data_IF_528079370906
#
_entry.id   IF_528079370906
#
_cell.length_a   1.000
_cell.length_b   1.000
_cell.length_c   1.000
_cell.angle_alpha   90.00
_cell.angle_beta   90.00
_cell.angle_gamma   90.00
#
_symmetry.space_group_name_H-M   'P 1'
#
loop_
_entity.id
_entity.type
_entity.pdbx_description
1 polymer ?
#
# COMPACT_ATOMS: atom_id res chain seq x y z
N UNK A 1 17.84 48.04 10.57
CA UNK A 1 17.43 46.14 10.29
C UNK A 1 16.26 45.98 10.38
N UNK A 2 15.70 45.82 9.10
CA UNK A 2 14.32 45.18 9.17
C UNK A 2 14.69 43.65 9.14
N UNK A 3 14.50 42.97 10.12
CA UNK A 3 14.50 41.79 10.41
C UNK A 3 13.13 40.46 9.36
N UNK A 4 13.92 40.27 8.12
CA UNK A 4 12.60 40.42 7.41
C UNK A 4 12.29 38.46 7.49
N UNK A 5 11.53 38.33 8.74
CA UNK A 5 10.70 37.01 9.12
C UNK A 5 10.10 36.21 8.35
N UNK A 6 10.63 35.91 6.74
CA UNK A 6 9.90 35.24 6.15
C UNK A 6 9.48 33.91 7.29
N UNK A 7 7.61 34.32 6.90
CA UNK A 7 7.12 33.27 7.39
C UNK A 7 7.12 31.53 6.76
N UNK A 8 7.61 30.96 7.49
CA UNK A 8 7.71 29.45 7.20
C UNK A 8 6.86 28.95 6.87
N UNK A 9 6.39 28.65 5.61
CA UNK A 9 5.09 28.18 5.21
C UNK A 9 4.74 26.46 5.48
N UNK A 10 3.96 26.51 6.56
CA UNK A 10 3.94 24.73 7.35
C UNK A 10 2.82 24.26 6.07
N UNK A 11 2.62 22.78 6.91
CA UNK A 11 1.64 22.15 5.93
C UNK A 11 -0.02 22.56 6.83
N UNK A 12 -0.66 22.19 6.03
CA UNK A 12 -2.07 22.56 6.66
C UNK A 12 -2.62 21.18 7.61
N UNK A 13 -2.64 22.24 8.92
CA UNK A 13 -2.86 20.79 10.25
C UNK A 13 -4.68 20.68 10.29
N UNK A 14 -4.81 19.86 9.31
CA UNK A 14 -6.79 19.60 9.41
C UNK A 14 -6.87 18.13 9.59
N UNK A 15 -6.18 17.41 10.04
CA UNK A 15 -6.34 15.76 10.25
C UNK A 15 -6.59 15.33 11.69
N UNK A 16 -8.03 14.78 11.80
CA UNK A 16 -8.27 13.95 12.94
C UNK A 16 -8.05 12.85 13.10
N UNK A 17 -8.61 11.88 14.44
CA UNK A 17 -8.30 10.42 14.39
C UNK A 17 -8.51 9.56 13.27
N UNK A 18 -9.98 9.49 13.01
CA UNK A 18 -10.39 9.03 11.93
C UNK A 18 -9.73 9.48 10.77
N UNK A 19 -9.40 10.29 9.84
CA UNK A 19 -8.63 10.35 8.96
C UNK A 19 -6.98 9.81 9.04
N UNK A 20 -6.59 9.52 10.26
CA UNK A 20 -5.20 9.06 10.23
C UNK A 20 -5.79 7.57 10.12
N UNK A 21 -7.19 6.98 10.78
CA UNK A 21 -7.87 5.55 10.35
C UNK A 21 -7.61 5.05 8.87
N UNK A 22 -8.15 6.14 8.57
CA UNK A 22 -8.98 5.97 6.97
C UNK A 22 -7.56 5.83 6.13
N UNK A 23 -6.49 7.03 6.30
CA UNK A 23 -5.48 7.08 5.15
C UNK A 23 -4.66 5.35 5.60
N UNK A 24 -4.11 5.36 6.98
CA UNK A 24 -3.68 3.86 7.26
C UNK A 24 -3.98 2.62 6.91
N UNK A 25 -5.71 2.52 7.37
CA UNK A 25 -6.05 1.40 6.51
C UNK A 25 -6.49 1.69 5.01
N UNK A 26 -6.91 2.54 4.29
CA UNK A 26 -7.01 2.73 3.12
C UNK A 26 -5.62 2.87 2.39
N UNK A 27 -4.98 3.05 2.83
CA UNK A 27 -3.52 2.74 2.32
C UNK A 27 -3.19 1.48 1.87
N UNK A 28 -3.40 0.72 2.76
CA UNK A 28 -3.39 -1.06 2.94
C UNK A 28 -4.17 -1.51 2.14
N UNK A 29 -5.39 -1.56 2.53
CA UNK A 29 -6.57 -2.61 1.74
C UNK A 29 -6.70 -1.75 0.60
N UNK A 30 -6.02 -2.34 -0.49
CA UNK A 30 -6.10 -1.75 -2.19
C UNK A 30 -7.75 -3.25 -2.41
N UNK A 31 -6.91 -3.38 -3.73
CA UNK A 31 -8.10 -4.29 -4.94
C UNK A 31 -7.76 -5.78 -4.99
N UNK A 32 -6.46 -6.03 -4.37
CA UNK A 32 -5.93 -7.25 -4.39
C UNK A 32 -6.67 -8.53 -4.31
N UNK A 33 -7.78 -8.28 -3.27
CA UNK A 33 -8.77 -9.21 -3.21
C UNK A 33 -9.46 -9.93 -4.20
N UNK A 34 -9.85 -8.94 -5.04
CA UNK A 34 -10.54 -9.14 -6.31
C UNK A 34 -9.42 -9.46 -7.44
N UNK A 35 -8.54 -8.78 -7.23
CA UNK A 35 -7.35 -9.26 -8.93
C UNK A 35 -6.60 -10.07 -8.93
N UNK A 36 -6.39 -10.41 -7.69
CA UNK A 36 -5.19 -11.93 -7.36
C UNK A 36 -5.89 -12.40 -6.00
N UNK A 37 -7.13 -12.83 -6.12
CA UNK A 37 -7.37 -13.46 -4.93
C UNK A 37 -7.00 -15.51 -5.89
N UNK A 38 -7.24 -15.46 -6.90
CA UNK A 38 -6.55 -16.76 -7.49
C UNK A 38 -5.43 -17.08 -6.88
N UNK A 39 -4.32 -16.30 -7.70
CA UNK A 39 -2.81 -16.48 -6.63
C UNK A 39 -2.60 -17.11 -5.44
N UNK A 40 -3.53 -15.66 -4.13
CA UNK A 40 -3.34 -16.22 -2.85
C UNK A 40 -4.02 -17.51 -2.54
N UNK A 41 -5.16 -18.16 -3.55
CA UNK A 41 -5.96 -19.54 -3.32
C UNK A 41 -4.64 -20.58 -3.59
N UNK A 42 -3.96 -20.47 -4.65
CA UNK A 42 -3.10 -21.33 -5.54
C UNK A 42 -2.32 -21.85 -4.92
N UNK A 43 -1.59 -20.44 -3.88
CA UNK A 43 -0.23 -20.27 -3.05
C UNK A 43 -1.04 -21.37 -1.83
N UNK A 44 -1.75 -20.84 -1.00
CA UNK A 44 -1.99 -21.74 0.20
C UNK A 44 -3.17 -22.59 0.49
N UNK A 45 -3.90 -22.26 -0.58
CA UNK A 45 -5.58 -22.72 -0.51
C UNK A 45 -6.28 -21.89 0.38
N UNK A 46 -7.74 -22.11 1.30
CA UNK A 46 -8.36 -21.25 1.58
C UNK A 46 -7.80 -20.99 3.36
N UNK A 47 -7.49 -22.32 3.91
CA UNK A 47 -7.28 -21.89 5.60
C UNK A 47 -5.34 -21.86 5.36
N UNK A 48 -4.60 -22.15 4.22
CA UNK A 48 -3.31 -21.51 4.43
C UNK A 48 -3.15 -19.96 3.72
N UNK A 49 -4.23 -19.48 3.41
CA UNK A 49 -4.22 -17.84 2.75
C UNK A 49 -4.83 -17.21 3.82
N UNK A 50 -6.17 -17.58 4.60
CA UNK A 50 -6.85 -17.15 5.82
C UNK A 50 -5.12 -17.31 7.46
N UNK A 51 -4.43 -18.28 7.67
CA UNK A 51 -3.25 -18.05 8.01
C UNK A 51 -2.31 -17.56 8.14
N UNK A 52 -1.76 -17.36 6.56
CA UNK A 52 -0.84 -16.65 5.92
C UNK A 52 -0.94 -14.97 6.45
N UNK A 53 -2.23 -14.56 5.56
CA UNK A 53 -2.44 -13.03 5.94
C UNK A 53 -2.56 -12.77 7.65
N UNK A 54 -3.06 -13.44 8.49
CA UNK A 54 -3.10 -13.59 9.89
C UNK A 54 -1.89 -13.41 11.07
N UNK A 55 -0.99 -14.42 10.07
CA UNK A 55 0.14 -14.39 10.57
C UNK A 55 1.01 -13.73 10.55
N UNK A 56 1.02 -13.60 8.85
CA UNK A 56 1.73 -12.53 8.47
C UNK A 56 1.28 -10.89 8.62
N UNK A 57 0.63 -10.72 8.94
CA UNK A 57 -0.46 -10.04 9.77
C UNK A 57 0.10 -9.10 11.15
N UNK A 58 0.30 -10.37 12.22
CA UNK A 58 0.27 -10.14 13.51
C UNK A 58 1.69 -9.94 13.47
N UNK A 59 2.50 -10.43 12.63
CA UNK A 59 4.12 -10.39 12.64
C UNK A 59 4.50 -8.64 13.01
N UNK A 60 3.51 -7.86 12.24
CA UNK A 60 3.37 -6.64 11.59
C UNK A 60 2.90 -5.64 13.34
N UNK A 61 2.73 -6.52 13.92
CA UNK A 61 1.94 -5.98 15.45
C UNK A 61 3.22 -4.93 16.72
N UNK A 62 3.83 -5.58 16.15
CA UNK A 62 5.49 -5.35 16.92
C UNK A 62 5.65 -3.90 16.09
N UNK A 63 6.48 -3.98 14.49
CA UNK A 63 6.36 -2.90 13.98
C UNK A 63 5.70 -1.87 14.00
N UNK A 64 4.29 -1.67 14.23
CA UNK A 64 3.17 -1.15 14.41
C UNK A 64 2.84 -0.34 16.09
N UNK A 65 3.65 -1.01 17.04
CA UNK A 65 4.26 -0.89 18.34
C UNK A 65 5.15 0.33 17.92
N UNK A 66 6.14 -0.19 17.32
CA UNK A 66 7.56 0.85 17.57
C UNK A 66 7.13 2.11 17.02
N UNK A 67 6.49 1.91 15.82
CA UNK A 67 5.77 3.67 14.67
C UNK A 67 5.04 4.35 15.53
N UNK A 68 4.29 3.61 16.34
CA UNK A 68 3.34 4.72 17.22
C UNK A 68 3.97 4.91 18.15
N UNK A 69 5.08 4.40 18.53
CA UNK A 69 6.50 5.18 20.17
C UNK A 69 7.23 6.22 18.90
N UNK A 70 7.26 5.86 18.26
CA UNK A 70 8.57 6.36 17.10
C UNK A 70 8.12 8.13 16.69
N UNK A 71 6.37 7.96 16.30
CA UNK A 71 5.44 9.16 16.40
C UNK A 71 5.25 9.95 17.15
N UNK A 72 4.73 9.73 18.09
CA UNK A 72 4.08 10.28 19.69
C UNK A 72 5.84 11.08 20.07
N UNK A 73 6.80 10.57 19.44
CA UNK A 73 8.78 10.93 20.32
C UNK A 73 8.88 12.50 19.37
N UNK A 74 8.34 11.66 17.98
CA UNK A 74 9.07 12.53 16.73
C UNK A 74 7.90 12.74 15.51
N UNK A 75 7.24 13.67 15.76
CA UNK A 75 5.59 13.58 14.64
C UNK A 75 6.31 14.57 13.30
N UNK A 76 6.87 14.17 12.75
CA UNK A 76 7.64 14.22 11.38
C UNK A 76 7.32 13.82 10.24
N UNK A 77 6.80 14.06 9.70
CA UNK A 77 5.95 13.28 8.09
C UNK A 77 6.90 12.86 7.47
N UNK A 78 8.67 13.42 7.60
CA UNK A 78 9.71 12.42 7.02
C UNK A 78 9.96 10.73 7.44
N UNK A 79 9.25 10.80 8.57
CA UNK A 79 8.68 9.14 9.38
C UNK A 79 10.13 8.48 9.48
N UNK A 80 10.63 7.72 8.75
CA UNK A 80 11.72 7.20 9.08
C UNK A 80 12.80 7.49 8.59
N UNK A 81 13.09 8.34 7.82
CA UNK A 81 14.22 9.26 7.15
C UNK A 81 14.42 10.30 8.69
N UNK A 82 13.09 10.35 9.32
CA UNK A 82 13.78 11.30 10.66
C UNK A 82 14.05 10.75 11.93
N UNK A 83 13.68 9.27 12.08
CA UNK A 83 13.61 8.36 12.92
C UNK A 83 15.54 7.93 12.30
N UNK A 84 15.84 7.55 11.13
CA UNK A 84 17.35 7.25 11.30
C UNK A 84 18.08 8.36 10.99
N UNK A 85 17.94 9.41 10.73
CA UNK A 85 18.94 10.34 10.69
C UNK A 85 19.40 10.67 12.00
N UNK A 86 18.00 10.27 12.84
CA UNK A 86 18.42 10.74 14.27
C UNK A 86 19.87 9.69 15.52
N UNK A 87 19.80 8.58 14.38
CA UNK A 87 20.90 7.56 15.00
C UNK A 87 22.18 6.65 13.85
N UNK A 88 21.78 6.92 12.57
CA UNK A 88 22.40 6.41 11.55
C UNK A 88 23.00 7.85 10.78
N UNK A 89 23.71 7.35 9.72
CA UNK A 89 24.09 8.23 9.08
C UNK A 89 22.77 9.00 7.77
N UNK A 90 23.41 9.90 7.10
CA UNK A 90 23.34 10.82 6.70
C UNK A 90 22.69 9.85 5.05
N UNK A 91 23.53 8.93 4.72
CA UNK A 91 23.32 7.58 3.81
C UNK A 91 22.34 6.63 3.89
N UNK A 92 22.21 6.18 5.07
CA UNK A 92 21.24 5.36 5.71
C UNK A 92 19.82 5.42 6.08
N UNK A 93 19.56 7.16 6.30
CA UNK A 93 18.72 7.68 6.46
C UNK A 93 18.22 7.75 4.53
N UNK A 94 19.19 8.36 3.84
CA UNK A 94 18.08 8.76 2.14
C UNK A 94 17.94 7.29 1.87
N UNK A 95 18.80 6.31 2.11
CA UNK A 95 18.31 4.51 1.60
C UNK A 95 17.20 4.03 1.88
N UNK A 96 16.32 4.68 3.33
CA UNK A 96 15.61 4.26 3.87
C UNK A 96 14.31 4.74 3.43
N UNK A 97 14.44 6.22 3.02
CA UNK A 97 13.37 6.86 2.69
C UNK A 97 13.39 6.70 1.29
N UNK A 98 14.48 6.75 0.47
CA UNK A 98 14.25 6.37 -1.33
C UNK A 98 13.37 5.10 -0.84
N UNK A 99 13.60 4.09 -0.63
CA UNK A 99 13.17 2.57 -0.37
C UNK A 99 11.23 2.69 -0.07
N UNK A 100 10.97 3.29 1.11
CA UNK A 100 9.77 4.13 1.56
C UNK A 100 8.94 4.76 0.39
N UNK A 101 9.46 5.38 0.17
CA UNK A 101 9.16 6.21 -1.63
C UNK A 101 8.93 5.04 -2.61
N UNK A 102 9.63 4.09 -2.91
CA UNK A 102 9.50 2.86 -3.79
C UNK A 102 7.81 2.14 -3.23
N UNK A 103 7.92 1.65 -2.02
CA UNK A 103 7.17 1.29 -1.09
C UNK A 103 5.69 1.75 -1.47
N UNK A 104 5.34 2.89 -1.68
CA UNK A 104 4.16 3.83 -1.86
C UNK A 104 4.29 4.11 -3.15
N UNK A 105 5.14 4.48 -3.47
CA UNK A 105 4.94 5.03 -5.17
C UNK A 105 4.56 3.85 -6.41
N UNK A 106 4.88 2.80 -6.08
CA UNK A 106 4.68 1.23 -7.11
C UNK A 106 3.72 1.05 -7.10
N UNK A 107 2.42 1.44 -5.85
CA UNK A 107 1.17 1.26 -5.53
C UNK A 107 0.52 2.03 -6.77
N UNK A 108 0.48 3.30 -6.56
CA UNK A 108 0.20 4.53 -7.88
C UNK A 108 -0.17 3.74 -9.55
N UNK A 109 0.40 3.69 -10.03
CA UNK A 109 0.86 2.78 -11.07
C UNK A 109 0.01 1.22 -11.23
N UNK A 110 0.06 0.30 -9.86
CA UNK A 110 -0.52 -0.44 -9.87
C UNK A 110 -2.15 -0.37 -10.21
N UNK A 111 -2.23 0.48 -9.42
CA UNK A 111 -3.73 0.58 -9.09
C UNK A 111 -4.17 1.44 -10.23
N UNK A 112 -3.85 2.66 -11.14
CA UNK A 112 -4.12 3.31 -12.20
C UNK A 112 -4.03 2.34 -13.60
N UNK A 113 -3.28 1.10 -13.63
CA UNK A 113 -3.53 0.13 -14.71
C UNK A 113 -4.85 -0.42 -14.28
N UNK A 114 -4.88 -1.45 -13.16
CA UNK A 114 -5.63 -1.97 -12.58
C UNK A 114 -7.66 -1.60 -12.61
N UNK A 115 -7.38 -0.30 -12.61
CA UNK A 115 -8.99 0.36 -12.96
C UNK A 115 -9.34 0.16 -14.25
N UNK A 116 -8.02 0.27 -15.26
CA UNK A 116 -8.45 -0.03 -16.62
C UNK A 116 -8.82 -1.31 -17.21
N UNK A 117 -8.71 -2.34 -15.95
CA UNK A 117 -8.73 -3.45 -16.77
C UNK A 117 -9.75 -3.85 -15.79
N UNK A 118 -10.18 -3.63 -15.02
CA UNK A 118 -11.64 -3.52 -13.85
C UNK A 118 -12.87 -2.79 -14.91
N UNK A 119 -12.44 -1.53 -15.36
CA UNK A 119 -13.33 -1.64 -16.67
C UNK A 119 -13.72 -1.94 -17.69
N UNK A 120 -12.49 -2.57 -18.40
CA UNK A 120 -12.58 -3.30 -19.42
C UNK A 120 -13.75 -4.57 -19.10
N UNK A 121 -13.81 -5.18 -18.18
CA UNK A 121 -14.42 -6.21 -17.81
C UNK A 121 -16.12 -6.02 -17.60
N UNK A 122 -16.26 -4.87 -17.14
CA UNK A 122 -17.20 -4.19 -16.70
C UNK A 122 -18.45 -3.89 -18.40
N UNK A 123 -17.17 -3.19 -19.33
CA UNK A 123 -17.34 -2.58 -20.54
C UNK A 123 -16.32 -3.39 -21.39
N UNK A 124 -16.63 -4.82 -22.09
CA UNK A 124 -16.23 -5.46 -23.07
C UNK A 124 -15.43 -4.11 -24.24
N UNK A 125 -16.17 -3.54 -24.24
CA UNK A 125 -16.16 -2.66 -25.61
C UNK A 125 -14.62 -1.62 -25.39
N UNK A 126 -14.08 -1.88 -24.21
CA UNK A 126 -13.02 -1.06 -23.24
C UNK A 126 -11.50 -1.55 -24.14
N UNK A 127 -11.94 -2.82 -24.60
CA UNK A 127 -10.79 -3.65 -24.49
C UNK A 127 -10.87 -3.69 -26.25
N UNK A 128 -10.47 -2.33 -26.56
CA UNK A 128 -10.38 -2.24 -27.92
C UNK A 128 -9.43 -0.90 -28.30
N UNK A 129 -8.55 -0.82 -29.69
CA UNK A 129 -7.39 -0.28 -29.98
C UNK A 129 -6.17 -0.38 -28.67
N UNK A 130 -5.92 -1.34 -28.96
CA UNK A 130 -4.64 -2.21 -29.30
C UNK A 130 -3.95 -1.36 -29.29
N UNK A 131 -2.74 0.00 -28.55
CA UNK A 131 -1.26 0.18 -28.94
C UNK A 131 -0.29 -0.75 -28.92
N UNK A 132 0.15 -1.77 -28.06
CA UNK A 132 0.96 -2.61 -28.27
C UNK A 132 0.72 -3.65 -27.47
N UNK A 133 2.30 -4.30 -27.17
CA UNK A 133 2.32 -5.86 -25.86
C UNK A 133 3.40 -5.14 -25.37
N UNK A 134 3.44 -5.64 -24.17
CA UNK A 134 4.62 -5.77 -23.12
C UNK A 134 4.36 -7.04 -22.61
N UNK A 135 5.69 -7.80 -22.23
CA UNK A 135 5.66 -9.45 -21.83
C UNK A 135 4.34 -9.77 -22.24
N UNK A 136 3.92 -9.80 -24.09
CA UNK A 136 2.49 -10.65 -24.38
C UNK A 136 1.48 -10.15 -23.83
N UNK A 137 1.13 -9.24 -22.97
CA UNK A 137 -0.35 -8.50 -22.69
C UNK A 137 0.00 -7.33 -23.42
N UNK A 138 -1.67 -7.06 -23.96
CA UNK A 138 -1.94 -5.74 -24.22
C UNK A 138 -2.45 -4.96 -23.85
N UNK A 139 -1.98 -3.80 -24.89
CA UNK A 139 -2.24 -2.26 -23.56
C UNK A 139 -3.44 -1.37 -24.76
N UNK A 140 -4.18 -1.39 -24.06
CA UNK A 140 -5.43 -0.91 -24.81
C UNK A 140 -5.61 0.64 -24.48
N UNK A 141 -6.07 1.43 -25.61
CA UNK A 141 -6.27 2.95 -25.30
C UNK A 141 -6.94 3.28 -24.24
N UNK A 142 -8.12 2.41 -24.29
CA UNK A 142 -9.22 3.47 -23.03
C UNK A 142 -9.12 2.85 -22.01
N UNK A 143 -8.34 1.87 -21.37
CA UNK A 143 -7.71 1.76 -20.47
C UNK A 143 -7.02 2.43 -19.92
N UNK A 144 -5.46 2.68 -20.71
CA UNK A 144 -4.66 4.04 -20.37
C UNK A 144 -5.30 5.54 -20.49
N UNK A 145 -6.20 5.79 -21.05
CA UNK A 145 -7.00 6.88 -20.74
C UNK A 145 -7.70 6.93 -19.47
N UNK A 146 -8.30 5.88 -18.87
CA UNK A 146 -9.03 5.43 -17.72
C UNK A 146 -7.94 6.09 -16.28
N UNK A 147 -6.60 5.13 -16.64
CA UNK A 147 -6.28 5.16 -15.76
C UNK A 147 -5.21 6.77 -16.08
N UNK A 148 -4.93 7.33 -16.76
CA UNK A 148 -4.23 8.65 -16.87
C UNK A 148 -5.26 9.38 -15.81
N UNK A 149 -6.80 9.56 -16.28
CA UNK A 149 -7.68 10.41 -16.13
C UNK A 149 -7.82 10.34 -14.71
N UNK A 150 -7.74 8.93 -13.92
CA UNK A 150 -7.73 8.79 -12.44
C UNK A 150 -6.18 9.43 -11.78
N UNK A 151 -5.15 9.17 -12.61
CA UNK A 151 -3.71 10.06 -11.96
C UNK A 151 -3.96 11.20 -11.87
N UNK A 152 -4.63 11.94 -13.06
CA UNK A 152 -4.55 13.46 -12.80
C UNK A 152 -5.48 13.93 -11.97
N UNK A 153 -6.87 13.32 -11.63
CA UNK A 153 -8.07 13.67 -11.25
C UNK A 153 -6.70 13.59 -9.48
N UNK A 154 -6.42 12.39 -9.19
CA UNK A 154 -5.75 11.91 -7.77
C UNK A 154 -4.55 13.36 -7.74
N UNK A 155 -3.94 13.57 -8.66
CA UNK A 155 -2.88 14.91 -8.48
C UNK A 155 -3.00 16.22 -8.14
N UNK A 156 -4.23 16.25 -9.19
CA UNK A 156 -5.06 17.73 -8.79
C UNK A 156 -5.94 17.47 -7.25
N UNK A 157 -6.52 16.87 -7.01
CA UNK A 157 -6.75 16.60 -5.34
C UNK A 157 -5.95 16.39 -4.14
N UNK A 158 -4.71 15.93 -4.67
CA UNK A 158 -3.60 16.22 -3.69
C UNK A 158 -2.56 17.67 -3.37
N UNK A 159 -2.85 18.19 -5.18
CA UNK A 159 -2.22 19.39 -5.29
C UNK A 159 -3.28 20.97 -4.69
N UNK A 160 -4.72 20.39 -4.47
CA UNK A 160 -5.65 21.26 -3.75
C UNK A 160 -5.36 21.52 -2.41
N UNK A 161 -5.28 20.40 -2.04
CA UNK A 161 -5.15 20.73 -0.65
C UNK A 161 -5.62 19.46 0.54
N UNK A 162 -4.99 19.40 1.52
CA UNK A 162 -5.26 17.80 2.10
C UNK A 162 -6.36 17.66 2.63
N UNK A 163 -7.40 18.80 3.03
CA UNK A 163 -8.50 18.36 3.42
C UNK A 163 -9.30 17.71 2.59
N UNK A 164 -9.28 18.01 1.26
CA UNK A 164 -10.21 17.25 0.15
C UNK A 164 -9.98 16.02 0.22
N UNK A 165 -8.54 16.00 0.02
CA UNK A 165 -7.86 14.43 -0.26
C UNK A 165 -8.17 14.21 1.19
N UNK A 166 -8.21 13.95 2.07
CA UNK A 166 -8.34 13.39 3.46
C UNK A 166 -9.89 12.54 3.46
N UNK A 167 -11.06 13.99 3.41
CA UNK A 167 -12.45 14.12 2.99
C UNK A 167 -12.32 12.90 1.97
N UNK A 168 -12.17 12.88 0.87
CA UNK A 168 -11.92 11.51 -0.60
C UNK A 168 -11.60 10.05 0.90
N UNK A 169 -10.51 10.32 0.89
CA UNK A 169 -9.87 9.22 1.98
C UNK A 169 -11.02 8.29 2.38
N UNK A 170 -11.42 8.89 3.25
CA UNK A 170 -12.60 8.93 4.39
C UNK A 170 -14.15 8.48 3.85
N UNK A 171 -14.44 9.07 2.89
CA UNK A 171 -15.87 8.28 2.16
C UNK A 171 -15.17 7.12 0.83
N UNK A 172 -14.35 6.84 0.38
CA UNK A 172 -14.21 5.74 -0.19
C UNK A 172 -13.46 4.73 1.01
N UNK A 173 -13.23 4.82 2.15
CA UNK A 173 -12.66 3.92 2.97
C UNK A 173 -13.62 3.13 3.96
N UNK A 174 -14.70 4.03 4.32
CA UNK A 174 -15.60 3.50 4.82
C UNK A 174 -17.36 3.27 3.88
N UNK A 175 -17.19 3.71 2.69
CA UNK A 175 -17.54 2.89 1.63
C UNK A 175 -17.52 2.37 1.65
N UNK A 176 -16.17 1.38 1.26
CA UNK A 176 -15.56 -0.11 0.59
C UNK A 176 -15.91 -0.74 1.95
N UNK A 177 -15.82 -0.15 3.21
CA UNK A 177 -15.96 -0.81 4.22
C UNK A 177 -17.49 -1.68 4.47
N UNK A 178 -18.56 -0.61 4.03
CA UNK A 178 -19.98 -0.92 3.67
C UNK A 178 -20.30 -1.75 3.12
N UNK A 179 -20.04 -1.61 1.85
CA UNK A 179 -20.27 -2.09 0.65
C UNK A 179 -19.60 -4.37 0.67
N UNK A 180 -18.26 -4.13 1.13
CA UNK A 180 -17.85 -5.39 1.79
C UNK A 180 -18.48 -6.24 3.15
N UNK A 181 -18.95 -5.33 3.92
CA UNK A 181 -20.03 -5.80 4.45
C UNK A 181 -21.14 -6.41 4.15
N UNK A 182 -21.85 -6.07 2.82
CA UNK A 182 -23.15 -6.09 2.58
C UNK A 182 -22.82 -7.31 1.36
N UNK A 183 -21.71 -7.33 0.68
CA UNK A 183 -21.58 -8.40 0.33
C UNK A 183 -21.21 -9.86 0.55
N UNK A 184 -20.27 -9.78 1.70
CA UNK A 184 -19.77 -10.83 2.70
C UNK A 184 -20.93 -11.52 3.29
N UNK A 185 -21.83 -10.65 3.89
CA UNK A 185 -23.24 -10.76 4.30
C UNK A 185 -24.13 -11.79 4.11
N UNK A 186 -24.46 -11.67 2.63
CA UNK A 186 -25.06 -12.50 1.00
C UNK A 186 -24.11 -13.38 0.39
N UNK A 187 -22.63 -13.29 0.87
CA UNK A 187 -22.02 -14.72 0.23
C UNK A 187 -22.27 -15.82 1.82
N UNK A 188 -22.26 -15.51 2.52
CA UNK A 188 -22.13 -16.31 3.70
C UNK A 188 -23.91 -17.28 3.61
N UNK A 189 -24.66 -16.57 3.01
CA UNK A 189 -26.20 -17.07 3.47
C UNK A 189 -26.46 -18.13 2.25
N UNK A 190 -25.33 -18.11 1.53
CA UNK A 190 -25.67 -18.82 0.24
C UNK A 190 -24.24 -20.04 0.14
N UNK A 191 -22.89 -19.95 0.70
CA UNK A 191 -22.29 -20.81 0.53
C UNK A 191 -22.16 -22.19 1.46
N UNK A 192 -21.26 -22.57 1.67
CA UNK A 192 -20.88 -24.29 2.36
C UNK A 192 -19.38 -24.22 2.89
N UNK A 193 -19.23 -25.16 4.28
CA UNK A 193 -17.97 -25.24 4.42
C UNK A 193 -17.13 -26.16 3.66
N UNK A 194 -17.80 -27.31 2.74
CA UNK A 194 -17.51 -27.93 2.04
C UNK A 194 -16.36 -27.34 0.66
N UNK A 195 -17.02 -26.26 0.15
CA UNK A 195 -16.10 -25.80 -0.51
C UNK A 195 -14.50 -25.19 -0.42
N UNK A 196 -14.49 -25.35 1.35
CA UNK A 196 -12.86 -24.70 1.53
C UNK A 196 -12.27 -25.69 1.35
N UNK A 197 -12.60 -27.21 0.54
CA UNK A 197 -12.05 -27.66 0.22
C UNK A 197 -10.85 -27.72 -0.92
N UNK A 198 -9.58 -28.31 -1.33
CA UNK A 198 -8.53 -28.35 -0.31
C UNK A 198 -8.49 -27.24 0.55
N UNK A 199 -8.26 -27.52 1.91
CA UNK A 199 -7.80 -26.33 2.74
C UNK A 199 -6.22 -25.48 2.43
N UNK A 200 -5.59 -26.26 2.23
CA UNK A 200 -4.13 -26.28 1.94
C UNK A 200 -3.71 -26.66 0.06
N UNK A 201 -2.98 -25.93 -0.66
CA UNK A 201 -2.69 -26.61 -2.10
C UNK A 201 -1.27 -27.00 -1.72
N UNK A 202 -0.69 -26.81 -0.34
CA UNK A 202 0.80 -27.62 -0.39
C UNK A 202 0.20 -28.41 1.33
N UNK A 203 1.46 -28.61 2.19
CA UNK A 203 1.77 -28.95 3.77
C UNK A 203 1.25 -27.53 4.24
N UNK A 204 0.89 -27.95 4.87
CA UNK A 204 0.29 -26.31 5.88
C UNK A 204 1.62 -25.38 6.13
N UNK A 205 2.41 -26.21 6.34
CA UNK A 205 3.69 -25.16 6.26
C UNK A 205 4.34 -24.42 5.58
N UNK A 206 4.00 -25.12 4.17
CA UNK A 206 4.51 -24.37 3.17
C UNK A 206 3.32 -23.16 2.34
N UNK A 207 2.32 -24.49 2.84
CA UNK A 207 1.26 -23.09 2.31
C UNK A 207 0.90 -21.75 3.33
N UNK A 208 0.90 -21.70 4.25
CA UNK A 208 0.90 -20.63 5.37
C UNK A 208 2.01 -19.47 5.00
N UNK A 209 3.17 -20.12 4.57
CA UNK A 209 5.00 -19.43 4.22
C UNK A 209 4.74 -18.78 3.19
N UNK A 210 4.03 -19.44 1.84
CA UNK A 210 3.84 -19.20 0.73
C UNK A 210 3.26 -17.68 0.69
N UNK A 211 1.99 -17.83 1.34
CA UNK A 211 1.38 -16.05 1.50
C UNK A 211 1.60 -15.46 2.64
N UNK A 212 2.21 -15.45 3.44
CA UNK A 212 3.15 -14.82 3.92
C UNK A 212 3.69 -14.03 3.49
N UNK A 213 4.56 -14.72 2.57
CA UNK A 213 6.02 -13.76 1.75
C UNK A 213 5.28 -12.22 0.85
N UNK A 214 3.81 -12.32 0.34
CA UNK A 214 3.01 -11.71 -0.22
C UNK A 214 2.16 -10.01 1.29
N UNK A 215 2.11 -10.89 2.14
CA UNK A 215 1.33 -10.08 3.33
C UNK A 215 2.48 -8.50 3.39
N UNK A 216 3.36 -8.30 3.20
CA UNK A 216 4.42 -6.96 3.59
C UNK A 216 3.60 -6.11 2.25
N UNK A 217 3.39 -6.68 1.22
CA UNK A 217 3.15 -5.58 0.02
C UNK A 217 1.56 -5.52 0.12
N UNK A 218 0.39 -6.12 0.63
CA UNK A 218 -0.24 -5.62 1.09
C UNK A 218 -1.16 -5.31 2.19
N UNK A 219 -0.23 -5.44 2.93
CA UNK A 219 -0.31 -4.68 4.16
C UNK A 219 0.41 -3.36 4.61
N UNK A 220 1.14 -2.90 3.90
CA UNK A 220 1.84 -1.50 3.59
C UNK A 220 1.11 -0.65 3.90
N UNK A 221 0.95 0.75 4.42
CA UNK A 221 0.51 1.55 4.34
C UNK A 221 -0.30 1.83 6.28
N UNK A 222 -0.40 0.90 7.00
CA UNK A 222 -0.26 1.52 7.86
C UNK A 222 0.48 2.52 8.67
N UNK A 223 1.64 2.73 8.57
CA UNK A 223 2.50 3.76 9.08
C UNK A 223 2.51 4.86 8.07
N UNK A 224 1.89 4.96 6.94
CA UNK A 224 1.35 6.11 6.04
C UNK A 224 0.65 6.95 7.50
N UNK A 225 0.22 6.54 7.99
CA UNK A 225 -0.01 7.56 9.60
C UNK A 225 0.88 8.52 9.84
N UNK A 226 2.12 8.14 9.69
CA UNK A 226 3.18 9.12 10.22
C UNK A 226 3.40 10.11 9.19
N UNK A 227 3.02 9.49 7.92
CA UNK A 227 3.63 11.03 6.74
C UNK A 227 2.64 11.90 7.40
N UNK A 228 1.43 11.77 7.48
CA UNK A 228 0.62 13.01 7.60
C UNK A 228 0.88 13.84 9.00
N UNK A 229 1.95 13.36 9.82
CA UNK A 229 2.12 13.78 11.75
C UNK A 229 2.02 15.18 11.74
N UNK A 230 2.53 16.18 10.78
CA UNK A 230 2.23 17.30 10.59
C UNK A 230 1.05 18.28 10.41
N UNK A 231 0.37 17.17 9.95
CA UNK A 231 -1.16 17.84 9.34
C UNK A 231 -1.94 17.18 10.16
N UNK A 232 -1.91 16.92 11.67
CA UNK A 232 -2.73 16.96 12.93
C UNK A 232 -3.19 18.21 13.30
N UNK A 233 -4.04 18.27 13.21
CA UNK A 233 -5.32 19.02 14.55
C UNK A 233 -4.30 19.55 15.63
N UNK A 234 -4.41 20.94 15.77
CA UNK A 234 -3.88 21.33 17.21
C UNK A 234 -4.91 20.49 18.26
N UNK A 235 -5.82 20.09 18.22
CA UNK A 235 -6.00 19.17 19.21
C UNK A 235 -5.97 18.28 19.43
N UNK A 236 -5.06 17.48 18.56
CA UNK A 236 -4.89 16.13 18.29
C UNK A 236 -4.02 15.52 19.21
N UNK A 237 -4.86 14.52 20.00
CA UNK A 237 -3.86 13.85 21.11
C UNK A 237 -2.84 12.70 20.72
N UNK A 238 -1.41 13.12 20.66
CA UNK A 238 -0.61 11.85 20.35
C UNK A 238 -1.10 10.23 20.33
N UNK A 239 -1.51 9.85 21.54
CA UNK A 239 -2.08 8.34 21.62
C UNK A 239 -2.87 8.19 20.29
N UNK A 240 -3.52 9.31 19.70
CA UNK A 240 -3.96 8.86 18.42
C UNK A 240 -3.78 8.33 17.22
N UNK A 241 -2.27 9.03 16.88
CA UNK A 241 -1.61 7.69 16.12
C UNK A 241 -1.55 6.30 16.33
N UNK A 242 -1.00 5.95 17.53
CA UNK A 242 -0.58 4.80 18.24
C UNK A 242 -2.31 4.36 17.72
N UNK A 243 -3.36 4.31 18.26
CA UNK A 243 -4.48 4.07 17.83
C UNK A 243 -4.82 4.11 16.74
N UNK A 244 -4.54 4.41 15.57
CA UNK A 244 -4.95 4.90 13.75
C UNK A 244 -4.20 3.89 13.44
N UNK A 245 -2.61 3.57 13.77
CA UNK A 245 -1.76 2.96 13.25
C UNK A 245 -2.00 1.22 13.56
N UNK A 246 -2.75 0.72 15.00
CA UNK A 246 -3.22 -0.62 15.32
C UNK A 246 -4.69 -0.95 14.91
N UNK A 247 -5.24 0.04 14.61
CA UNK A 247 -6.76 0.04 14.34
C UNK A 247 -6.34 -0.72 12.32
N UNK A 248 -5.78 0.08 12.29
CA UNK A 248 -5.49 -0.17 10.55
C UNK A 248 -5.00 -1.54 10.74
N UNK A 249 -4.29 -1.62 11.33
CA UNK A 249 -3.30 -3.37 11.04
C UNK A 249 -4.51 -4.54 11.29
N UNK A 250 -5.03 -4.28 12.51
CA UNK A 250 -5.86 -5.12 13.13
C UNK A 250 -7.01 -5.57 12.11
N UNK A 251 -8.12 -3.92 11.47
CA UNK A 251 -8.90 -3.97 11.06
C UNK A 251 -8.09 -4.78 9.57
N UNK A 252 -7.27 -4.45 9.11
CA UNK A 252 -6.61 -4.83 7.54
C UNK A 252 -6.64 -6.37 8.01
N UNK A 253 -6.01 -7.07 9.17
CA UNK A 253 -5.93 -8.92 8.78
C UNK A 253 -7.04 -9.34 8.99
N UNK A 254 -8.63 -8.66 9.71
CA UNK A 254 -9.78 -9.37 9.43
C UNK A 254 -10.27 -8.96 8.37
N UNK A 255 -10.00 -8.11 7.40
CA UNK A 255 -10.77 -7.60 5.96
C UNK A 255 -10.19 -8.64 5.68
N UNK A 256 -8.73 -9.16 5.28
CA UNK A 256 -8.07 -9.85 4.62
C UNK A 256 -8.53 -11.68 4.56
N UNK A 257 -8.73 -11.98 5.97
CA UNK A 257 -9.23 -13.06 6.72
C UNK A 257 -10.72 -13.43 6.22
N UNK A 258 -11.63 -12.62 6.54
CA UNK A 258 -13.03 -12.60 6.14
C UNK A 258 -13.46 -12.51 4.59
N UNK A 259 -12.58 -12.04 3.84
CA UNK A 259 -12.49 -11.76 2.09
C UNK A 259 -12.45 -13.44 1.58
N UNK A 260 -11.25 -13.89 2.37
CA UNK A 260 -10.69 -15.01 1.24
C UNK A 260 -11.75 -16.26 2.24
N UNK A 261 -11.85 -16.09 3.22
CA UNK A 261 -12.65 -17.24 4.00
C UNK A 261 -14.62 -17.16 3.55
N UNK A 262 -15.49 -15.86 2.67
CA UNK A 262 -16.41 -15.61 2.12
C UNK A 262 -15.98 -15.97 0.68
N UNK A 263 -14.96 -15.72 -0.36
CA UNK A 263 -14.70 -16.23 -1.65
C UNK A 263 -14.69 -18.41 -1.02
N UNK A 264 -13.79 -18.56 -0.57
CA UNK A 264 -13.79 -19.68 -0.22
C UNK A 264 -15.12 -20.74 0.63
N UNK A 265 -15.84 -20.29 1.28
CA UNK A 265 -16.81 -20.33 1.51
C UNK A 265 -18.44 -20.53 0.58
N UNK A 266 -17.94 -19.67 -0.41
CA UNK A 266 -19.22 -19.50 -1.68
C UNK A 266 -19.98 -20.37 -2.57
N UNK A 267 -17.99 -20.79 -3.21
CA UNK A 267 -17.98 -21.86 -4.13
C UNK A 267 -17.05 -22.61 -4.26
N UNK A 268 -16.73 -24.01 -4.48
CA UNK A 268 -15.23 -24.48 -4.87
C UNK A 268 -14.77 -23.84 -5.81
N UNK A 269 -13.71 -23.21 -4.68
CA UNK A 269 -11.93 -22.50 -5.23
C UNK A 269 -11.39 -22.72 -6.23
N UNK A 270 -11.27 -24.05 -6.33
CA UNK A 270 -10.32 -24.81 -6.94
C UNK A 270 -10.34 -24.88 -8.62
N UNK A 271 -12.16 -25.15 -8.83
CA UNK A 271 -12.63 -25.26 -10.27
C UNK A 271 -12.57 -23.51 -10.78
N UNK A 272 -12.59 -22.51 -10.05
CA UNK A 272 -12.37 -20.94 -10.59
C UNK A 272 -11.52 -20.34 -10.47
N UNK A 273 -10.43 -20.74 -10.67
CA UNK A 273 -8.78 -19.76 -9.89
C UNK A 273 -8.11 -19.92 -11.78
N UNK A 274 -9.22 -20.00 -12.03
CA UNK A 274 -8.68 -19.56 -13.78
C UNK A 274 -9.01 -18.46 -14.43
N UNK A 275 -10.67 -18.23 -13.68
CA UNK A 275 -11.59 -16.94 -14.11
C UNK A 275 -10.78 -15.69 -13.95
N UNK A 276 -10.90 -14.63 -14.33
CA UNK A 276 -10.70 -13.15 -14.39
C UNK A 276 -11.62 -12.61 -13.17
N UNK A 277 -10.92 -12.25 -12.51
CA UNK A 277 -11.75 -11.69 -11.34
C UNK A 277 -12.58 -12.87 -10.70
N UNK A 278 -11.72 -13.62 -9.90
CA UNK A 278 -12.67 -14.96 -9.25
C UNK A 278 -13.68 -14.61 -8.56
N UNK A 279 -13.05 -13.41 -7.41
CA UNK A 279 -13.93 -13.28 -6.57
C UNK A 279 -15.32 -12.90 -6.67
N UNK A 280 -15.39 -11.83 -8.29
CA UNK A 280 -16.50 -11.71 -8.49
C UNK A 280 -17.54 -12.80 -9.28
N UNK A 281 -16.95 -13.50 -9.97
CA UNK A 281 -17.48 -14.85 -10.63
C UNK A 281 -17.83 -16.01 -9.59
N UNK A 282 -17.51 -16.28 -8.77
CA UNK A 282 -17.70 -16.91 -6.94
C UNK A 282 -18.68 -16.51 -6.72
N UNK A 283 -19.48 -15.23 -6.78
CA UNK A 283 -20.26 -14.69 -6.24
C UNK A 283 -21.58 -14.38 -7.02
N UNK A 284 -21.23 -14.26 -8.81
CA UNK A 284 -22.14 -14.79 -9.51
C UNK A 284 -23.15 -15.55 -9.81
N UNK A 285 -22.32 -16.85 -9.74
CA UNK A 285 -22.45 -18.08 -9.60
C UNK A 285 -23.61 -18.64 -8.12
N UNK A 286 -22.70 -18.04 -7.03
CA UNK A 286 -23.44 -18.60 -5.85
C UNK A 286 -24.77 -18.07 -5.65
N UNK A 287 -24.84 -16.49 -5.99
CA UNK A 287 -26.11 -15.91 -5.89
C UNK A 287 -27.37 -15.88 -7.15
N UNK A 288 -26.40 -16.41 -8.26
CA UNK A 288 -27.31 -16.37 -9.37
C UNK A 288 -27.96 -14.85 -9.91
N UNK A 289 -27.22 -13.78 -9.70
CA UNK A 289 -27.70 -12.73 -10.13
C UNK A 289 -26.26 -11.51 -10.34
N UNK A 290 -26.42 -10.84 -11.66
CA UNK A 290 -25.40 -10.05 -11.61
C UNK A 290 -25.30 -8.90 -10.85
N UNK A 291 -26.12 -8.63 -10.06
CA UNK A 291 -26.43 -7.09 -8.86
C UNK A 291 -25.27 -7.53 -7.79
N UNK A 292 -25.01 -8.79 -7.54
CA UNK A 292 -23.93 -8.88 -6.40
C UNK A 292 -22.44 -8.39 -7.19
N UNK A 293 -22.42 -8.88 -8.48
CA UNK A 293 -21.18 -8.58 -8.75
C UNK A 293 -20.76 -7.07 -9.42
N UNK A 294 -21.94 -6.38 -9.31
CA UNK A 294 -22.12 -5.01 -9.54
C UNK A 294 -21.00 -4.12 -8.08
N UNK A 295 -22.26 -4.91 -6.66
CA UNK A 295 -21.68 -4.45 -5.43
C UNK A 295 -20.40 -4.79 -5.56
N UNK A 296 -19.88 -6.01 -5.87
CA UNK A 296 -18.11 -6.69 -5.78
C UNK A 296 -17.82 -5.05 -6.49
N UNK A 297 -17.80 -5.17 -7.77
CA UNK A 297 -16.71 -4.27 -8.62
C UNK A 297 -17.09 -2.71 -7.98
N UNK A 298 -18.23 -2.22 -7.67
CA UNK A 298 -18.21 -1.22 -6.91
C UNK A 298 -17.30 -0.80 -5.99
N UNK A 299 -17.39 -1.95 -5.01
CA UNK A 299 -16.54 -2.18 -3.37
C UNK A 299 -14.93 -2.13 -3.79
N UNK A 300 -15.16 -2.60 -5.12
CA UNK A 300 -13.38 -2.77 -5.96
C UNK A 300 -12.93 -1.24 -6.59
N UNK A 301 -13.96 -0.55 -7.08
CA UNK A 301 -13.58 0.54 -7.53
C UNK A 301 -13.44 1.82 -6.41
N UNK A 302 -14.12 1.76 -5.06
CA UNK A 302 -14.02 2.32 -4.00
C UNK A 302 -12.41 1.82 -3.50
N UNK A 303 -12.44 0.85 -2.93
CA UNK A 303 -10.95 0.65 -2.89
C UNK A 303 -9.99 0.74 -3.37
N UNK A 304 -9.99 0.72 -5.06
CA UNK A 304 -8.67 0.97 -5.92
C UNK A 304 -8.57 2.91 -5.43
N UNK A 305 -9.52 3.39 -5.41
CA UNK A 305 -9.37 5.02 -5.39
C UNK A 305 -8.75 5.54 -3.92
N UNK A 306 -9.23 4.47 -3.18
CA UNK A 306 -8.56 4.98 -1.44
C UNK A 306 -7.36 4.75 -1.58
N UNK A 307 -6.79 3.32 -1.89
CA UNK A 307 -5.68 3.03 -1.76
C UNK A 307 -4.69 3.72 -2.44
N UNK A 308 -4.87 4.63 -4.36
CA UNK A 308 -3.85 5.18 -4.73
C UNK A 308 -3.96 6.34 -4.64
N UNK A 309 -4.74 6.73 -3.49
CA UNK A 309 -4.82 8.51 -2.93
C UNK A 309 -4.04 8.38 -1.69
N UNK A 310 -4.29 7.32 -0.50
CA UNK A 310 -3.56 7.24 0.30
C UNK A 310 -1.70 6.57 -0.08
N UNK A 311 -1.42 5.56 -0.51
CA UNK A 311 -0.23 6.09 -1.08
C UNK A 311 0.27 7.40 -2.11
N UNK A 312 -0.08 7.89 -2.74
CA UNK A 312 0.28 9.08 -3.27
C UNK A 312 0.55 10.11 -2.23
N UNK A 313 -0.08 9.96 -1.51
CA UNK A 313 -0.11 11.21 -0.27
C UNK A 313 0.83 10.73 0.73
N UNK A 314 1.13 9.30 0.56
CA UNK A 314 2.79 8.96 1.31
C UNK A 314 3.88 9.25 0.49
N UNK A 315 3.75 8.90 -0.37
CA UNK A 315 5.11 8.52 -1.13
C UNK A 315 5.11 10.39 -1.48
N UNK A 316 4.28 11.08 -1.91
CA UNK A 316 4.65 12.65 -2.04
C UNK A 316 5.23 13.44 -0.59
N UNK A 317 4.82 13.15 0.55
CA UNK A 317 4.89 13.15 1.36
C UNK A 317 6.61 13.33 1.97
N UNK A 318 6.86 12.25 1.42
CA UNK A 318 8.43 11.15 1.56
C UNK A 318 8.91 11.91 0.92
N UNK A 319 8.99 12.22 -0.46
CA UNK A 319 9.62 12.92 -1.79
C UNK A 319 9.87 14.60 -1.52
N UNK A 320 8.95 15.18 -0.46
CA UNK A 320 8.65 16.70 -0.08
C UNK A 320 10.16 16.10 1.19
N UNK A 321 9.76 15.35 2.06
CA UNK A 321 10.37 14.77 3.08
C UNK A 321 11.97 15.52 3.14
N UNK A 322 12.04 14.30 1.98
CA UNK A 322 13.44 14.17 1.53
C UNK A 322 14.53 15.54 0.90
N UNK A 323 13.85 15.95 0.00
CA UNK A 323 14.13 17.33 -0.66
C UNK A 323 13.79 18.42 0.60
N UNK A 324 13.47 18.85 1.69
CA UNK A 324 13.60 19.96 3.18
C UNK A 324 14.94 19.36 3.55
N UNK A 325 15.15 18.07 3.24
CA UNK A 325 16.31 17.89 4.50
C UNK A 325 17.58 18.09 3.53
N UNK A 326 17.40 18.39 2.17
CA UNK A 326 18.52 18.51 1.53
C UNK A 326 19.63 17.23 1.28
N UNK A 327 18.59 15.95 1.06
CA UNK A 327 19.11 14.50 0.48
C UNK A 327 18.90 14.78 -0.77
N UNK A 328 18.18 15.20 -1.56
CA UNK A 328 18.15 15.53 -2.85
C UNK A 328 17.49 17.12 -2.99
N UNK A 329 17.50 17.37 -4.64
CA UNK A 329 17.00 18.64 -4.69
C UNK A 329 16.10 19.66 -3.95
N UNK A 330 16.48 20.52 -3.32
CA UNK A 330 15.67 21.41 -2.29
C UNK A 330 14.70 22.08 -2.78
N UNK A 331 14.09 21.77 -3.85
CA UNK A 331 13.19 22.67 -4.29
C UNK A 331 11.39 21.86 -4.11
N UNK A 332 11.97 20.49 -4.04
CA UNK A 332 11.10 19.29 -3.37
C UNK A 332 10.52 19.14 -2.47
N UNK A 333 11.27 20.04 -1.22
CA UNK A 333 10.56 20.48 -0.14
C UNK A 333 9.92 21.97 0.15
N UNK A 334 9.47 22.22 -1.15
CA UNK A 334 8.93 23.70 -1.00
C UNK A 334 7.22 23.64 -0.93
N UNK A 335 6.60 24.21 0.10
CA UNK A 335 5.57 24.02 0.00
C UNK A 335 4.65 25.10 -0.53
N UNK A 336 3.21 24.96 -1.09
CA UNK A 336 2.44 25.93 -2.10
C UNK A 336 2.12 26.88 -1.25
N UNK A 337 2.39 28.42 -1.58
CA UNK A 337 2.00 29.50 -0.59
C UNK A 337 0.35 29.08 -0.54
N UNK A 338 -0.40 29.33 -1.11
CA UNK A 338 -1.70 29.33 -1.48
C UNK A 338 -2.69 27.31 -0.85
N UNK A 339 -2.14 26.17 -1.56
CA UNK A 339 -2.99 25.41 -1.18
C UNK A 339 -1.87 24.48 0.15
N UNK A 340 -0.84 24.86 0.80
CA UNK A 340 -0.25 24.46 1.85
C UNK A 340 0.00 23.21 1.51
N UNK A 341 0.59 22.79 0.53
CA UNK A 341 0.72 21.06 0.45
C UNK A 341 2.04 21.30 -0.47
N UNK A 342 2.63 20.12 -0.87
CA UNK A 342 4.27 20.33 -1.33
C UNK A 342 4.03 19.90 -2.88
N UNK A 343 3.58 20.53 -3.51
CA UNK A 343 2.96 20.90 -4.84
C UNK A 343 4.27 20.11 -5.86
N UNK A 344 5.12 20.25 -5.62
CA UNK A 344 6.44 20.20 -6.55
C UNK A 344 6.40 18.31 -6.66
N UNK A 345 6.39 17.81 -5.21
CA UNK A 345 6.59 16.39 -4.92
C UNK A 345 5.59 15.64 -5.46
N UNK A 346 4.41 16.95 -5.24
CA UNK A 346 3.19 16.01 -5.79
C UNK A 346 2.69 15.75 -7.29
N UNK A 347 3.39 16.44 -8.09
CA UNK A 347 3.30 16.97 -9.56
C UNK A 347 4.23 15.71 -9.83
N UNK A 348 5.47 15.34 -9.29
CA UNK A 348 6.52 14.62 -9.85
C UNK A 348 5.90 13.04 -9.71
N UNK A 349 5.26 13.00 -8.44
CA UNK A 349 4.89 11.85 -7.88
C UNK A 349 3.62 11.10 -9.05
N UNK A 350 2.92 12.17 -9.42
CA UNK A 350 1.81 12.14 -10.19
C UNK A 350 2.58 11.71 -11.51
N UNK A 351 3.22 12.58 -12.60
CA UNK A 351 4.11 12.13 -13.73
C UNK A 351 4.96 11.13 -13.60
N UNK A 352 5.39 10.66 -12.34
CA UNK A 352 6.25 9.63 -12.82
C UNK A 352 5.13 8.36 -12.64
N UNK A 353 4.26 8.20 -12.03
CA UNK A 353 3.06 7.05 -11.69
C UNK A 353 2.22 7.76 -13.45
N UNK A 354 2.25 8.61 -14.09
CA UNK A 354 1.51 8.28 -15.38
C UNK A 354 2.44 7.66 -16.68
N UNK A 355 3.95 8.05 -16.30
CA UNK A 355 4.50 7.25 -16.90
C UNK A 355 4.46 5.98 -17.03
N UNK A 356 4.64 5.62 -15.57
CA UNK A 356 4.65 4.38 -15.58
C UNK A 356 3.59 3.64 -16.22
N UNK A 357 2.51 3.98 -16.01
CA UNK A 357 0.93 3.28 -16.49
C UNK A 357 1.75 2.62 -18.15
N UNK A 358 2.39 3.37 -18.96
CA UNK A 358 2.73 2.68 -20.19
C UNK A 358 3.42 1.44 -20.45
N UNK A 359 3.50 0.79 -19.00
CA UNK A 359 3.85 -0.28 -18.95
C UNK A 359 2.81 -1.49 -19.04
N UNK A 360 1.68 -1.38 -18.76
CA UNK A 360 0.65 -2.04 -19.30
C UNK A 360 0.74 -2.74 -17.86
N UNK A 361 -0.17 -3.56 -17.79
CA UNK A 361 -0.37 -5.44 -16.89
C UNK A 361 0.94 -5.92 -16.31
N UNK A 362 2.27 -5.69 -17.32
CA UNK A 362 3.30 -6.40 -17.13
C UNK A 362 4.14 -5.76 -16.01
N UNK A 363 3.57 -4.43 -15.51
CA UNK A 363 4.31 -4.50 -13.64
C UNK A 363 3.70 -5.08 -12.96
N UNK A 364 2.46 -5.67 -13.15
CA UNK A 364 1.33 -5.55 -11.93
C UNK A 364 2.20 -6.55 -10.50
N UNK A 365 3.01 -8.10 -11.31
CA UNK A 365 3.38 -8.93 -10.42
C UNK A 365 4.58 -8.31 -10.01
N UNK A 366 6.04 -8.08 -11.15
CA UNK A 366 6.71 -7.56 -10.22
C UNK A 366 7.14 -6.67 -9.23
N UNK A 367 6.57 -5.62 -9.18
CA UNK A 367 5.80 -4.81 -8.53
C UNK A 367 5.38 -5.22 -6.86
N UNK A 368 4.97 -5.90 -6.98
CA UNK A 368 4.42 -6.35 -5.57
C UNK A 368 5.74 -7.08 -5.18
N UNK A 369 6.23 -7.85 -5.73
CA UNK A 369 7.72 -7.94 -5.21
C UNK A 369 8.42 -7.47 -4.47
N UNK A 370 8.65 -6.75 -5.24
CA UNK A 370 9.67 -5.37 -5.37
C UNK A 370 9.24 -4.29 -4.02
N UNK A 371 8.08 -4.52 -3.66
CA UNK A 371 7.30 -3.27 -2.97
C UNK A 371 7.11 -4.07 -1.34
N UNK A 372 7.17 -5.28 -1.71
CA UNK A 372 7.55 -6.11 0.14
C UNK A 372 8.10 -5.95 0.56
N UNK A 373 9.57 -5.90 -0.30
CA UNK A 373 11.38 -5.88 0.55
C UNK A 373 11.32 -4.47 0.65
N UNK A 374 10.62 -3.15 -0.13
CA UNK A 374 10.91 -1.59 0.15
C UNK A 374 10.46 -1.24 1.42
N UNK A 375 9.40 -2.09 1.50
CA UNK A 375 8.43 -1.72 2.69
C UNK A 375 9.16 -2.41 4.12
N UNK A 376 9.02 -3.95 3.77
CA UNK A 376 10.10 -4.13 4.82
C UNK A 376 11.58 -3.73 5.42
N UNK A 377 12.59 -3.05 4.16
CA UNK A 377 13.27 -2.45 4.28
C UNK A 377 13.20 -1.15 5.46
N UNK A 378 12.17 -0.37 5.05
CA UNK A 378 11.64 1.01 5.90
C UNK A 378 11.50 0.32 7.56
N UNK A 379 10.67 -0.73 7.40
CA UNK A 379 9.83 -1.17 8.83
C UNK A 379 11.44 -1.81 9.62
N UNK A 380 12.07 -2.38 8.92
CA UNK A 380 13.50 -2.69 9.69
C UNK A 380 14.15 -1.61 9.67
N UNK A 381 14.18 -0.68 9.35
CA UNK A 381 15.41 0.67 9.53
C UNK A 381 14.67 1.42 10.96
N UNK A 382 13.46 1.50 10.55
CA UNK A 382 12.43 2.24 11.75
C UNK A 382 12.68 1.39 12.93
N UNK A 383 12.48 0.40 13.25
CA UNK A 383 12.76 -0.86 14.46
C UNK A 383 14.13 -0.61 14.96
N UNK A 384 15.02 -0.45 14.44
CA UNK A 384 16.51 -0.69 14.31
C UNK A 384 17.09 0.97 14.64
N UNK A 385 16.23 2.05 14.27
CA UNK A 385 16.63 3.25 14.99
C UNK A 385 15.43 3.24 16.28
N UNK A 386 14.47 2.76 16.37
CA UNK A 386 14.29 3.01 17.58
C UNK A 386 14.97 2.31 19.01
N UNK A 387 15.31 1.02 18.49
CA UNK A 387 15.99 -0.07 19.31
C UNK A 387 17.56 0.96 20.05
N UNK A 388 18.42 1.54 18.87
CA UNK A 388 19.62 2.22 19.22
C UNK A 388 19.31 3.82 19.91
N UNK A 389 17.96 4.65 19.63
CA UNK A 389 17.32 5.40 20.64
C UNK A 389 17.59 5.21 22.29
N UNK A 390 17.09 4.16 22.14
CA UNK A 390 17.35 3.09 23.47
C UNK A 390 16.14 3.15 24.82
N UNK A 391 15.33 2.65 24.24
CA UNK A 391 13.84 2.63 25.09
C UNK A 391 14.18 1.67 26.41
N UNK A 392 13.65 1.95 27.58
CA UNK A 392 13.07 0.60 28.29
C UNK A 392 13.22 -0.39 27.79
N UNK A 393 13.97 -1.33 28.29
CA UNK A 393 14.28 -2.97 28.07
C UNK A 393 13.04 -3.66 27.23
N UNK A 394 11.78 -3.42 27.85
CA UNK A 394 10.78 -4.23 27.26
C UNK A 394 10.23 -3.42 25.78
N UNK A 395 10.32 -2.43 25.77
CA UNK A 395 10.18 -1.81 24.55
C UNK A 395 11.23 -1.81 23.26
N UNK A 396 12.41 -1.85 24.08
CA UNK A 396 14.01 -3.01 22.86
C UNK A 396 13.67 -3.71 22.66
N UNK A 397 13.33 -5.29 23.25
CA UNK A 397 13.11 -6.27 23.26
C UNK A 397 11.79 -6.16 21.86
N UNK A 398 10.55 -5.62 21.80
CA UNK A 398 9.42 -5.10 20.98
C UNK A 398 10.45 -4.30 19.35
N UNK A 399 11.38 -3.58 19.63
CA UNK A 399 11.73 -3.18 18.63
C UNK A 399 13.10 -4.56 17.80
N UNK A 400 13.72 -5.12 18.56
CA UNK A 400 14.33 -6.33 17.88
C UNK A 400 13.61 -7.72 17.48
N UNK A 401 12.39 -7.74 17.81
CA UNK A 401 11.31 -8.53 17.47
C UNK A 401 10.70 -8.03 15.82
N UNK A 402 10.47 -6.63 16.04
CA UNK A 402 10.72 -6.14 14.37
C UNK A 402 11.70 -5.82 13.68
N UNK A 403 13.01 -5.66 14.22
CA UNK A 403 14.13 -5.91 13.32
C UNK A 403 14.33 -7.43 12.56
N UNK A 404 14.17 -8.60 13.48
CA UNK A 404 14.21 -9.69 13.26
C UNK A 404 12.71 -9.96 12.07
N UNK A 405 11.52 -9.37 12.45
CA UNK A 405 10.49 -9.69 11.24
C UNK A 405 10.71 -9.03 10.36
N UNK A 406 11.31 -7.61 10.03
CA UNK A 406 12.08 -7.26 8.86
C UNK A 406 12.76 -7.27 8.18
N UNK A 407 13.67 -8.13 8.66
CA UNK A 407 14.90 -9.03 7.89
C UNK A 407 14.59 -10.01 7.83
N UNK A 408 13.77 -11.06 8.27
CA UNK A 408 13.37 -12.43 7.49
C UNK A 408 12.26 -11.81 6.69
N UNK A 409 11.58 -10.70 6.45
CA UNK A 409 10.74 -10.67 5.25
C UNK A 409 11.72 -10.33 3.89
N UNK A 410 12.77 -9.41 4.09
CA UNK A 410 13.86 -9.39 3.37
C UNK A 410 14.39 -10.66 2.95
N UNK A 411 14.95 -11.67 3.48
CA UNK A 411 15.27 -12.71 3.39
C UNK A 411 14.66 -13.81 2.66
N UNK A 412 12.90 -13.95 2.80
CA UNK A 412 12.33 -14.41 2.21
C UNK A 412 12.30 -14.03 0.48
N UNK A 413 12.74 -13.18 0.60
CA UNK A 413 12.90 -12.70 -1.15
C UNK A 413 14.20 -12.41 -2.05
N UNK A 414 15.11 -12.18 -1.40
CA UNK A 414 16.22 -11.98 -1.73
C UNK A 414 17.58 -13.53 -1.91
N UNK A 415 16.87 -14.26 -0.77
CA UNK A 415 17.92 -15.66 -0.86
C UNK A 415 17.25 -16.83 -1.89
N UNK A 416 18.37 -17.29 -2.86
CA UNK A 416 18.21 -17.65 -3.44
C UNK A 416 17.35 -19.67 -3.49
N UNK A 417 16.82 -20.14 -3.62
CA UNK A 417 16.23 -21.38 -3.28
C UNK A 417 15.00 -21.23 -2.39
N UNK A 418 14.21 -19.98 -1.60
CA UNK A 418 13.76 -20.03 -1.23
C UNK A 418 12.81 -20.12 -2.47
N UNK A 419 11.32 -20.97 -2.06
CA UNK A 419 10.14 -20.27 -2.80
C UNK A 419 9.28 -19.12 -2.89
N UNK A 420 9.28 -18.57 -4.47
CA UNK A 420 8.89 -17.13 -3.89
C UNK A 420 10.07 -16.23 -4.11
N UNK A 421 11.41 -16.31 -4.04
CA UNK A 421 12.65 -15.07 -4.42
C UNK A 421 12.60 -14.82 -5.48
N UNK A 422 12.76 -13.35 -5.53
CA UNK A 422 13.22 -12.79 -7.00
C UNK A 422 13.55 -12.91 -8.42
N UNK A 423 12.75 -13.43 -9.17
CA UNK A 423 13.15 -13.52 -10.81
C UNK A 423 14.62 -12.69 -11.31
N UNK A 424 14.58 -12.18 -12.42
CA UNK A 424 15.65 -10.92 -12.71
C UNK A 424 14.72 -9.95 -13.54
N UNK A 425 13.73 -10.01 -13.13
CA UNK A 425 12.82 -8.79 -13.57
C UNK A 425 12.77 -7.93 -11.95
N UNK A 426 12.51 -8.43 -11.10
CA UNK A 426 12.15 -7.64 -9.90
C UNK A 426 13.81 -7.20 -9.53
N UNK A 427 14.89 -7.97 -9.88
CA UNK A 427 16.27 -7.16 -9.79
C UNK A 427 16.18 -6.89 -10.35
N UNK A 428 16.06 -6.58 -11.72
CA UNK A 428 16.40 -5.05 -12.83
C UNK A 428 15.76 -4.20 -12.21
N UNK A 429 13.86 -4.14 -11.19
CA UNK A 429 13.48 -2.60 -11.31
C UNK A 429 14.01 -2.58 -9.90
N UNK A 430 14.47 -3.26 -8.98
CA UNK A 430 14.86 -2.66 -7.88
C UNK A 430 16.77 -2.05 -8.53
N UNK A 431 16.82 -2.70 -8.95
CA UNK A 431 18.26 -2.03 -9.99
C UNK A 431 18.12 -0.61 -10.26
N UNK A 432 17.27 -0.52 -11.40
CA UNK A 432 16.62 1.03 -11.84
C UNK A 432 16.57 1.88 -11.08
N UNK A 433 15.78 1.51 -9.98
CA UNK A 433 15.72 2.21 -8.77
C UNK A 433 16.69 3.36 -7.82
N UNK A 434 17.38 2.13 -7.54
CA UNK A 434 18.64 2.28 -6.69
C UNK A 434 19.38 3.09 -7.35
N UNK A 435 19.79 3.02 -9.04
CA UNK A 435 20.31 4.10 -10.09
C UNK A 435 19.76 5.49 -9.92
N UNK A 436 18.66 5.34 -10.03
CA UNK A 436 17.61 6.52 -10.34
C UNK A 436 18.07 7.02 -8.92
N UNK A 437 17.95 6.95 -7.10
CA UNK A 437 18.27 7.16 -6.39
C UNK A 437 19.63 7.48 -5.82
N UNK A 438 20.49 7.06 -7.05
CA UNK A 438 21.68 7.41 -6.17
C UNK A 438 22.48 8.42 -7.67
N UNK A 439 21.43 8.62 -8.37
CA UNK A 439 21.82 10.05 -9.36
C UNK A 439 21.11 11.09 -8.89
N UNK A 440 19.90 11.26 -8.48
CA UNK A 440 18.79 12.40 -8.09
C UNK A 440 19.73 12.73 -6.26
N UNK A 441 20.64 11.85 -5.72
CA UNK A 441 21.96 12.14 -4.94
C UNK A 441 22.64 12.65 -4.82
N UNK A 442 23.58 12.77 -6.16
CA UNK A 442 24.52 13.28 -6.63
C UNK A 442 24.40 14.58 -7.53
N UNK A 443 23.54 14.93 -7.27
CA UNK A 443 22.90 16.18 -8.13
C UNK A 443 22.38 17.34 -7.04
N UNK A 444 22.26 16.67 -5.85
CA UNK A 444 22.20 17.46 -4.67
C UNK A 444 23.34 17.77 -3.73
#
# INVERSE_FOLDING_TARGET
MLYNSRRVITLARKLRVVDYFALGWGTMVGVGWLVVMDDWLLRGGVLGAILGFAIGGALLLPIGYVYGQLVAAMPDAAGEIAYTARVFSRAISFATGWMMILAYFIVCPWEAVAVGKIAGYIFPALDSIELYRIAGQPVYLPHLLIGLGLTGLLTVLNYSGIRLSATFQNWTAFGTLALFALFVGFGVSKGSPRNFSPLFTHSPFVSVFLVMQIVPYFMTGFESVVKGAEEATPEFRIRGFFKAIWMAIVVGILFYAVVIAAVGYVAPWKQLTHEKFMTAVVFERAVGSRWIVRVILTTAILSLFKVFNGNFVAASRLLFAIGRRGLVDQRLGHVHPRNQTPSLAVLCIGLATAACMFLGDAILVPVSEVGSVASAIGWLAACAAYYRIGPPRHKRFIAMVGVIVGLLMILMKIVPGIPGHFSAYEWLALGMWVVIGLSLRLTA
#
